data_IF_912204206218
#
_entry.id   IF_912204206218
#
_cell.length_a   1.000
_cell.length_b   1.000
_cell.length_c   1.000
_cell.angle_alpha   90.00
_cell.angle_beta   90.00
_cell.angle_gamma   90.00
#
_symmetry.space_group_name_H-M   'P 1'
#
loop_
_entity.id
_entity.type
_entity.pdbx_description
1 polymer ?
#
# COMPACT_ATOMS: atom_id res chain seq x y z
N UNK A 1 -7.95 -1.87 33.42
CA UNK A 1 -7.03 -2.66 32.72
C UNK A 1 -6.37 -2.31 31.85
N UNK A 2 -5.43 -2.72 32.42
CA UNK A 2 -4.05 -2.54 31.21
C UNK A 2 -4.44 -2.95 29.30
N UNK A 3 -4.88 -2.10 28.93
CA UNK A 3 -4.94 -2.09 27.42
C UNK A 3 -3.57 -2.16 26.36
N UNK A 4 -2.85 -1.77 26.87
CA UNK A 4 -1.30 -1.10 26.48
C UNK A 4 -0.65 -2.15 26.12
N UNK A 5 -1.12 -3.50 26.88
CA UNK A 5 0.10 -4.22 26.77
C UNK A 5 -0.55 -5.15 25.51
N UNK A 6 -1.96 -5.87 25.83
CA UNK A 6 -2.41 -6.48 24.55
C UNK A 6 -2.90 -5.81 23.38
N UNK A 7 -2.56 -4.53 22.86
CA UNK A 7 -2.65 -3.42 22.03
C UNK A 7 -1.32 -3.84 21.33
N UNK A 8 -0.81 -3.37 22.15
CA UNK A 8 1.16 -4.05 21.93
C UNK A 8 1.17 -5.01 21.20
N UNK A 9 0.84 -6.30 21.64
CA UNK A 9 1.12 -7.69 21.31
C UNK A 9 0.09 -8.11 19.64
N UNK A 10 -0.74 -7.29 19.37
CA UNK A 10 -1.57 -7.63 18.76
C UNK A 10 -1.10 -6.58 17.65
N UNK A 11 -1.12 -5.59 17.37
CA UNK A 11 -0.17 -4.19 16.17
C UNK A 11 0.89 -5.27 15.88
N UNK A 12 1.88 -5.64 16.78
CA UNK A 12 3.35 -6.14 16.54
C UNK A 12 2.74 -7.54 15.46
N UNK A 13 1.85 -8.47 16.46
CA UNK A 13 1.79 -10.07 15.82
C UNK A 13 1.42 -9.32 14.33
N UNK A 14 0.02 -8.14 13.65
CA UNK A 14 -0.15 -8.12 12.97
C UNK A 14 0.85 -7.56 11.43
N UNK A 15 1.16 -6.37 12.02
CA UNK A 15 2.72 -5.97 11.38
C UNK A 15 3.38 -6.81 11.11
N UNK A 16 4.02 -7.79 11.77
CA UNK A 16 4.84 -9.18 11.40
C UNK A 16 4.30 -9.61 10.26
N UNK A 17 3.10 -10.39 10.70
CA UNK A 17 1.94 -11.09 9.53
C UNK A 17 2.02 -10.07 7.91
N UNK A 18 1.58 -9.13 8.25
CA UNK A 18 1.66 -8.21 7.08
C UNK A 18 3.26 -8.28 6.13
N UNK A 19 4.02 -8.05 7.24
CA UNK A 19 5.51 -7.54 6.58
C UNK A 19 5.82 -9.21 6.06
N UNK A 20 5.70 -10.10 6.72
CA UNK A 20 5.85 -11.49 5.70
C UNK A 20 5.60 -11.29 4.57
N UNK A 21 4.23 -11.41 4.57
CA UNK A 21 3.04 -11.71 3.24
C UNK A 21 3.57 -10.63 2.67
N UNK A 22 3.65 -9.48 2.54
CA UNK A 22 4.49 -8.24 1.99
C UNK A 22 5.96 -8.79 1.49
N UNK A 23 6.52 -9.45 2.22
CA UNK A 23 7.93 -9.44 1.66
C UNK A 23 7.70 -11.28 0.81
N UNK A 24 6.99 -11.52 1.27
CA UNK A 24 7.27 -13.09 -0.55
C UNK A 24 6.28 -12.20 -1.53
N UNK A 25 5.31 -11.57 -1.42
CA UNK A 25 4.69 -11.06 -2.39
C UNK A 25 6.29 -9.71 -3.16
N UNK A 26 6.44 -9.47 -2.15
CA UNK A 26 7.48 -8.31 -3.26
C UNK A 26 8.65 -9.62 -3.70
N UNK A 27 9.12 -10.52 -2.99
CA UNK A 27 10.40 -11.14 -3.71
C UNK A 27 9.44 -11.89 -5.00
N UNK A 28 8.28 -12.35 -5.14
CA UNK A 28 7.70 -13.00 -6.30
C UNK A 28 7.22 -11.92 -6.82
N UNK A 29 7.22 -10.78 -7.08
CA UNK A 29 6.86 -9.43 -8.20
C UNK A 29 8.67 -9.43 -8.53
N UNK A 30 9.25 -9.10 -7.85
CA UNK A 30 10.79 -8.64 -8.48
C UNK A 30 11.16 -9.87 -9.56
N UNK A 31 11.02 -11.45 -9.09
CA UNK A 31 10.88 -12.39 -10.04
C UNK A 31 10.61 -12.44 -10.84
N UNK A 32 9.42 -12.39 -10.90
CA UNK A 32 8.29 -12.02 -12.44
C UNK A 32 8.91 -10.46 -13.56
N UNK A 33 8.88 -9.85 -12.61
CA UNK A 33 10.02 -8.84 -13.88
C UNK A 33 10.92 -9.23 -13.99
N UNK A 34 12.08 -9.83 -13.15
CA UNK A 34 13.15 -10.04 -14.10
C UNK A 34 13.27 -11.31 -14.85
N UNK A 35 12.58 -12.40 -14.67
CA UNK A 35 11.60 -13.41 -15.62
C UNK A 35 11.06 -12.64 -17.21
N UNK A 36 10.47 -11.62 -16.63
CA UNK A 36 10.01 -10.53 -17.89
C UNK A 36 11.02 -9.71 -18.68
N UNK A 37 12.27 -9.57 -18.15
CA UNK A 37 12.54 -8.56 -18.57
C UNK A 37 13.04 -8.05 -19.87
N UNK A 38 12.93 -8.76 -20.87
CA UNK A 38 12.49 -8.17 -22.59
C UNK A 38 11.09 -7.36 -22.59
N UNK A 39 10.46 -7.48 -21.79
CA UNK A 39 9.42 -6.00 -22.17
C UNK A 39 9.54 -4.85 -21.34
N UNK A 40 10.39 -4.75 -20.86
CA UNK A 40 10.86 -3.79 -20.08
C UNK A 40 11.97 -3.08 -20.57
N UNK A 41 12.73 -1.53 -20.46
CA UNK A 41 13.72 -1.23 -20.68
C UNK A 41 14.57 -1.73 -19.86
N UNK A 42 15.76 -1.67 -20.51
CA UNK A 42 16.92 -3.09 -20.20
C UNK A 42 17.56 -2.31 -18.60
N UNK A 43 17.33 -1.22 -18.06
CA UNK A 43 17.36 -0.52 -16.99
C UNK A 43 16.49 -0.73 -16.16
N UNK A 44 14.84 -1.31 -15.94
CA UNK A 44 13.99 -0.90 -15.56
C UNK A 44 14.07 -2.08 -14.42
N UNK A 45 14.27 -3.22 -15.08
CA UNK A 45 13.74 -4.51 -14.34
C UNK A 45 14.77 -4.92 -12.96
N UNK A 46 16.58 -4.85 -13.38
CA UNK A 46 17.49 -4.21 -12.23
C UNK A 46 17.02 -3.39 -11.27
N UNK A 47 16.67 -2.48 -11.70
CA UNK A 47 16.38 -0.74 -10.84
C UNK A 47 15.53 -1.40 -9.39
N UNK A 48 14.01 -1.81 -10.61
CA UNK A 48 13.21 -2.34 -9.35
C UNK A 48 13.52 -3.61 -8.61
N UNK A 49 13.95 -4.48 -8.96
CA UNK A 49 14.73 -5.39 -8.05
C UNK A 49 15.64 -5.12 -6.82
N UNK A 50 16.00 -4.09 -7.14
CA UNK A 50 17.41 -3.55 -6.05
C UNK A 50 16.41 -2.69 -4.98
N UNK A 51 15.23 -1.70 -5.72
CA UNK A 51 14.47 -0.84 -5.26
C UNK A 51 13.73 -1.94 -4.27
N UNK A 52 13.16 -3.37 -4.71
CA UNK A 52 12.08 -4.13 -3.65
C UNK A 52 13.12 -4.51 -2.25
N UNK A 53 14.37 -5.30 -3.13
CA UNK A 53 15.12 -5.09 -2.09
C UNK A 53 15.03 -4.11 -0.78
N UNK A 54 15.49 -3.12 -1.31
CA UNK A 54 15.46 -2.05 -0.34
C UNK A 54 14.72 -1.80 0.47
N UNK A 55 13.26 -1.79 -0.17
CA UNK A 55 11.72 -1.90 0.30
C UNK A 55 11.51 -3.16 1.00
N UNK A 56 11.98 -4.13 1.24
CA UNK A 56 11.53 -5.27 1.96
C UNK A 56 13.01 -5.41 3.28
N UNK A 57 14.05 -4.59 3.08
CA UNK A 57 14.75 -4.33 4.28
C UNK A 57 14.80 -3.61 5.07
N UNK A 58 14.37 -2.12 4.37
CA UNK A 58 13.92 -0.70 5.41
C UNK A 58 12.52 -1.54 6.26
N UNK A 59 11.55 -1.80 5.59
CA UNK A 59 10.53 -2.43 6.41
C UNK A 59 10.40 -3.63 7.37
N UNK A 60 11.58 -4.54 6.83
CA UNK A 60 11.92 -5.64 8.14
C UNK A 60 12.90 -4.92 9.26
N UNK A 61 13.48 -4.23 8.73
CA UNK A 61 14.15 -3.29 10.41
C UNK A 61 13.30 -2.19 10.98
N UNK A 62 11.89 -2.03 10.26
CA UNK A 62 10.97 -1.23 10.87
C UNK A 62 10.25 -2.14 11.66
N UNK A 63 9.47 -3.33 10.80
CA UNK A 63 9.11 -4.42 11.84
C UNK A 63 10.13 -5.34 13.43
N UNK A 64 11.14 -5.39 12.66
CA UNK A 64 12.05 -5.18 14.16
C UNK A 64 12.08 -4.74 15.40
N UNK A 65 12.22 -3.36 14.85
CA UNK A 65 12.41 -2.14 15.82
C UNK A 65 10.82 -2.43 16.58
N UNK A 66 9.69 -2.24 15.76
CA UNK A 66 8.55 -2.43 16.40
C UNK A 66 8.40 -3.66 17.64
N UNK A 67 9.04 -4.72 17.11
CA UNK A 67 8.67 -6.01 18.17
C UNK A 67 9.70 -5.55 19.16
N UNK A 68 10.87 -5.10 19.01
CA UNK A 68 11.96 -4.73 20.25
C UNK A 68 11.45 -3.57 20.87
N UNK A 69 10.32 -2.56 20.80
CA UNK A 69 9.75 -1.47 21.45
C UNK A 69 9.28 -2.21 22.92
N UNK A 70 9.62 -1.61 23.85
CA UNK A 70 9.41 -2.13 25.24
C UNK A 70 7.73 -1.53 25.83
N UNK A 71 7.27 -0.21 24.56
CA UNK A 71 6.18 0.86 25.01
C UNK A 71 5.52 0.83 23.50
N UNK A 72 4.16 0.75 23.18
CA UNK A 72 3.88 1.51 21.81
C UNK A 72 2.40 2.34 22.03
N UNK A 73 2.89 3.67 21.89
CA UNK A 73 1.71 4.38 22.19
C UNK A 73 0.78 5.42 20.93
N UNK A 74 -0.34 5.12 20.98
CA UNK A 74 -0.64 6.14 19.76
C UNK A 74 -0.33 7.54 19.92
N UNK A 75 0.04 7.79 18.68
CA UNK A 75 0.94 9.46 18.62
C UNK A 75 -0.33 10.49 18.74
N UNK A 76 -0.59 11.61 19.45
CA UNK A 76 -1.25 12.22 19.51
C UNK A 76 -0.65 14.18 19.11
N UNK A 77 0.11 13.99 18.10
CA UNK A 77 1.06 15.37 18.03
C UNK A 77 0.70 15.38 15.99
N UNK A 78 1.34 16.09 15.58
CA UNK A 78 0.87 16.55 13.96
C UNK A 78 1.11 15.33 12.84
N UNK A 79 1.81 13.83 13.46
CA UNK A 79 2.20 12.91 12.62
C UNK A 79 0.75 12.07 11.99
N UNK A 80 0.01 11.86 12.74
CA UNK A 80 -1.44 11.29 12.64
C UNK A 80 -2.26 12.46 11.28
N UNK A 81 -2.33 13.63 11.40
CA UNK A 81 -2.77 14.70 10.79
C UNK A 81 -2.24 14.77 9.18
N UNK A 82 -1.14 14.11 9.18
CA UNK A 82 -0.73 13.80 7.81
C UNK A 82 -0.17 12.44 7.14
N UNK A 83 -0.13 11.61 8.40
CA UNK A 83 0.18 10.01 7.88
C UNK A 83 -1.31 9.59 7.24
N UNK A 84 -3.00 9.87 8.23
CA UNK A 84 -3.98 9.65 7.29
C UNK A 84 -4.49 10.03 6.36
N UNK A 85 -4.23 11.15 5.92
CA UNK A 85 -4.67 11.39 4.27
C UNK A 85 -3.04 10.85 3.96
N UNK A 86 -2.04 10.82 4.16
CA UNK A 86 -1.15 10.17 3.17
C UNK A 86 -1.42 8.27 2.86
N UNK A 87 -2.15 7.81 3.91
CA UNK A 87 -2.75 6.95 3.82
C UNK A 87 -3.98 6.01 3.26
N UNK A 88 -4.95 8.01 3.06
CA UNK A 88 -5.62 7.48 2.51
C UNK A 88 -5.33 7.77 0.49
N UNK A 89 -4.83 9.09 0.33
CA UNK A 89 -3.81 9.41 -1.17
C UNK A 89 -2.96 7.79 -1.63
N UNK A 90 -3.14 6.97 -0.58
CA UNK A 90 -2.25 5.97 -1.31
C UNK A 90 -3.05 5.47 -2.37
N UNK A 91 -4.32 4.93 -2.09
CA UNK A 91 -5.30 4.70 -2.68
C UNK A 91 -5.66 5.07 -4.11
N UNK A 92 -5.67 6.93 -4.05
CA UNK A 92 -5.56 7.48 -5.61
C UNK A 92 -4.36 7.07 -6.37
N UNK A 93 -2.95 7.45 -5.62
CA UNK A 93 -1.69 6.96 -6.15
C UNK A 93 -1.48 5.81 -6.74
N UNK A 94 -2.49 4.92 -6.13
CA UNK A 94 -2.19 3.37 -7.10
C UNK A 94 -3.12 2.89 -8.11
N UNK A 95 -4.13 4.28 -8.28
CA UNK A 95 -4.86 3.82 -9.59
C UNK A 95 -4.13 4.92 -10.64
N UNK A 96 -3.29 5.24 -10.26
CA UNK A 96 -2.86 6.04 -11.22
C UNK A 96 -1.88 5.11 -12.35
N UNK A 97 -1.33 3.80 -11.89
CA UNK A 97 -0.73 2.60 -12.49
C UNK A 97 -1.32 1.98 -13.94
N UNK A 98 -2.98 2.31 -13.61
CA UNK A 98 -4.05 1.89 -14.54
C UNK A 98 -4.94 2.43 -15.20
N UNK A 99 -4.05 3.49 -15.86
CA UNK A 99 -5.13 4.23 -16.43
C UNK A 99 -6.43 5.09 -15.89
N UNK A 100 -6.89 4.87 -14.17
CA UNK A 100 -7.13 5.37 -13.44
C UNK A 100 -6.55 6.86 -13.31
N UNK A 101 -6.61 7.74 -13.67
CA UNK A 101 -5.48 8.95 -12.78
C UNK A 101 -6.80 9.91 -12.52
N UNK A 102 -6.67 10.48 -11.57
CA UNK A 102 -7.71 10.84 -10.27
C UNK A 102 -8.81 11.71 -11.26
N UNK A 103 -9.01 11.90 -12.40
CA UNK A 103 -9.95 12.13 -13.24
C UNK A 103 -9.96 12.03 -14.97
N UNK A 104 -9.28 10.88 -14.97
CA UNK A 104 -9.16 10.67 -16.67
C UNK A 104 -10.96 10.59 -17.64
N UNK A 105 -11.87 10.47 -16.63
CA UNK A 105 -13.20 9.57 -17.21
C UNK A 105 -13.99 11.09 -16.44
N UNK A 106 -14.94 11.25 -16.78
CA UNK A 106 -16.55 12.11 -16.82
C UNK A 106 -17.14 10.44 -16.27
N UNK A 107 -16.58 10.02 -15.10
CA UNK A 107 -16.94 8.67 -14.63
C UNK A 107 -18.46 8.46 -14.58
N UNK A 108 -19.17 9.38 -14.51
CA UNK A 108 -20.61 9.31 -14.84
C UNK A 108 -21.10 8.90 -15.79
N UNK A 109 -20.20 9.57 -17.24
CA UNK A 109 -20.76 9.40 -18.58
C UNK A 109 -20.28 7.96 -19.21
N UNK A 110 -19.12 7.22 -18.36
CA UNK A 110 -18.12 6.27 -19.36
C UNK A 110 -18.11 4.98 -18.48
N UNK A 111 -18.91 4.99 -16.78
CA UNK A 111 -19.43 4.02 -15.98
C UNK A 111 -20.16 2.51 -16.58
N UNK A 112 -20.72 2.87 -17.24
CA UNK A 112 -21.83 2.00 -18.00
C UNK A 112 -21.12 1.41 -19.27
N UNK A 113 -20.02 1.83 -19.58
CA UNK A 113 -18.40 1.57 -20.52
C UNK A 113 -17.94 0.51 -20.19
N UNK A 114 -17.70 0.70 -19.04
CA UNK A 114 -16.57 0.33 -17.92
C UNK A 114 -16.50 -1.49 -17.88
N UNK A 115 -15.67 -2.53 -18.33
CA UNK A 115 -16.18 -3.77 -17.37
C UNK A 115 -15.87 -3.95 -16.09
N UNK A 116 -16.45 -5.04 -15.84
CA UNK A 116 -16.74 -5.30 -14.35
C UNK A 116 -15.54 -5.10 -13.51
N UNK A 117 -14.79 -5.53 -13.95
CA UNK A 117 -12.95 -5.98 -13.26
C UNK A 117 -12.84 -3.95 -13.22
N UNK A 118 -12.89 -3.55 -13.37
CA UNK A 118 -12.20 -2.12 -13.77
C UNK A 118 -13.72 -1.23 -12.55
N UNK A 119 -15.00 -1.39 -12.51
CA UNK A 119 -15.58 -0.78 -12.19
C UNK A 119 -15.14 -1.36 -10.28
N UNK A 120 -15.04 -3.25 -10.08
CA UNK A 120 -14.70 -3.14 -8.82
C UNK A 120 -13.75 -2.91 -8.30
N UNK A 121 -12.49 -2.64 -9.35
CA UNK A 121 -11.32 -1.62 -8.97
C UNK A 121 -11.36 -0.58 -8.54
N UNK A 122 -12.40 0.31 -8.95
CA UNK A 122 -12.90 2.16 -8.67
C UNK A 122 -13.46 1.59 -7.39
N UNK A 123 -14.55 0.69 -7.04
CA UNK A 123 -15.23 0.70 -5.76
C UNK A 123 -14.69 0.29 -4.69
N UNK A 124 -13.29 -0.80 -5.08
CA UNK A 124 -12.43 -0.66 -4.06
C UNK A 124 -11.10 -0.08 -3.61
N UNK A 125 -10.44 0.85 -4.75
CA UNK A 125 -10.22 2.11 -4.56
C UNK A 125 -11.17 3.28 -3.30
N UNK A 126 -11.87 3.29 -4.44
CA UNK A 126 -12.90 4.30 -3.50
C UNK A 126 -13.49 3.78 -2.13
N UNK A 127 -13.60 2.53 -1.73
CA UNK A 127 -13.60 2.27 -0.49
C UNK A 127 -12.52 1.99 0.47
N UNK A 128 -11.21 1.72 0.06
CA UNK A 128 -10.34 1.88 0.49
C UNK A 128 -10.43 3.23 1.43
N UNK A 129 -9.92 4.18 0.22
CA UNK A 129 -9.96 5.55 0.51
C UNK A 129 -11.06 6.20 1.72
N UNK A 130 -11.86 5.86 1.56
CA UNK A 130 -12.84 6.18 2.78
C UNK A 130 -13.16 5.65 3.51
N UNK A 131 -12.65 3.79 3.71
CA UNK A 131 -12.43 3.73 4.80
C UNK A 131 -11.42 3.70 5.54
N UNK A 132 -9.84 4.36 4.75
CA UNK A 132 -9.04 4.97 5.48
C UNK A 132 -8.98 6.21 6.43
N UNK A 133 -10.21 6.88 5.70
CA UNK A 133 -10.80 8.18 5.61
C UNK A 133 -11.56 8.19 7.11
N UNK A 134 -12.40 7.18 6.97
CA UNK A 134 -12.83 6.98 8.25
C UNK A 134 -12.35 6.54 9.53
N UNK A 135 -10.94 5.81 9.53
CA UNK A 135 -10.48 5.13 10.56
C UNK A 135 -9.68 6.46 10.82
N UNK A 136 -9.66 7.49 9.81
CA UNK A 136 -8.39 8.53 10.54
C UNK A 136 -9.23 9.30 11.10
N UNK A 137 -10.61 9.80 10.85
CA UNK A 137 -11.33 10.62 11.67
C UNK A 137 -11.42 9.51 12.53
N UNK A 138 -11.61 8.37 13.44
CA UNK A 138 -11.89 7.47 14.33
C UNK A 138 -11.14 8.18 15.51
N UNK A 139 -9.33 7.98 14.62
CA UNK A 139 -8.40 8.19 15.36
C UNK A 139 -8.25 9.56 16.21
N UNK A 140 -8.24 10.45 14.91
CA UNK A 140 -8.68 12.20 14.98
C UNK A 140 -9.58 11.84 16.37
N UNK A 141 -10.49 11.60 16.50
CA UNK A 141 -11.40 11.18 17.38
C UNK A 141 -11.66 10.70 18.33
N UNK A 142 -10.27 10.52 19.00
CA UNK A 142 -9.84 9.62 20.24
C UNK A 142 -9.58 8.37 20.32
N UNK A 143 -10.21 7.84 19.65
CA UNK A 143 -10.21 6.33 19.04
C UNK A 143 -9.43 5.37 18.78
N UNK A 144 -8.08 5.94 19.02
CA UNK A 144 -6.67 5.70 18.48
C UNK A 144 -6.09 4.17 18.37
N UNK A 145 -6.48 3.35 19.29
CA UNK A 145 -5.40 2.18 19.38
C UNK A 145 -7.27 1.14 17.91
N UNK A 146 -8.56 1.42 18.71
CA UNK A 146 -9.15 0.79 17.67
C UNK A 146 -9.30 1.30 16.13
N UNK A 147 -8.79 2.96 15.74
CA UNK A 147 -8.42 2.97 14.35
C UNK A 147 -7.05 2.22 13.89
N UNK A 148 -6.29 1.61 14.73
CA UNK A 148 -5.06 1.67 14.26
C UNK A 148 -5.37 0.05 13.73
N UNK A 149 -5.62 -0.87 14.82
CA UNK A 149 -6.11 -2.38 14.31
C UNK A 149 -6.99 -2.43 14.02
N UNK A 150 -7.95 -1.58 13.40
CA UNK A 150 -9.03 -1.50 12.43
C UNK A 150 -8.91 -1.75 10.53
N UNK A 151 -7.83 -0.66 10.89
CA UNK A 151 -7.39 -0.24 9.68
C UNK A 151 -6.20 -1.15 9.34
N UNK A 152 -5.22 -1.82 10.52
CA UNK A 152 -4.77 -3.20 9.80
C UNK A 152 -5.43 -4.23 9.49
N UNK A 153 -6.38 -4.63 9.79
CA UNK A 153 -7.24 -5.92 9.64
C UNK A 153 -8.17 -5.83 8.06
N UNK A 154 -8.39 -4.01 8.10
CA UNK A 154 -9.36 -3.54 6.86
C UNK A 154 -8.28 -3.75 5.65
N UNK A 155 -6.54 -3.10 5.93
CA UNK A 155 -5.70 -3.54 5.15
C UNK A 155 -5.73 -4.87 4.55
N UNK A 156 -5.83 -5.60 5.39
CA UNK A 156 -5.68 -7.54 4.68
C UNK A 156 -7.20 -7.62 4.01
N UNK A 157 -8.08 -6.83 3.55
CA UNK A 157 -9.39 -7.25 3.67
C UNK A 157 -9.48 -6.27 2.15
N UNK A 158 -8.98 -5.22 2.00
CA UNK A 158 -9.31 -3.98 1.05
C UNK A 158 -7.59 -4.54 -0.05
N UNK A 159 -7.98 -5.57 -0.55
CA UNK A 159 -7.26 -6.21 -1.34
C UNK A 159 -8.10 -5.47 -2.67
N UNK A 160 -7.41 -4.57 -3.73
CA UNK A 160 -7.59 -4.26 -4.80
C UNK A 160 -7.50 -5.16 -5.68
N UNK A 161 -9.11 -5.95 -6.07
CA UNK A 161 -8.90 -6.76 -7.30
C UNK A 161 -8.07 -5.61 -8.81
N UNK A 162 -7.93 -6.59 -9.58
CA UNK A 162 -7.81 -6.43 -11.18
C UNK A 162 -6.56 -5.21 -11.33
N UNK A 163 -6.41 -5.48 -13.04
CA UNK A 163 -6.19 -4.78 -14.09
C UNK A 163 -6.25 -5.92 -15.05
N UNK A 164 -7.02 -5.44 -16.26
CA UNK A 164 -7.13 -5.39 -17.86
C UNK A 164 -5.74 -6.31 -18.51
N UNK A 165 -4.88 -5.48 -18.09
CA UNK A 165 -3.58 -5.99 -18.38
C UNK A 165 -2.93 -7.25 -18.42
N UNK A 166 -3.82 -8.42 -18.52
CA UNK A 166 -3.04 -9.63 -19.16
C UNK A 166 -1.53 -9.83 -19.95
N UNK A 167 -0.87 -9.42 -19.44
CA UNK A 167 0.81 -9.48 -19.82
C UNK A 167 1.09 -10.77 -18.81
N UNK A 168 2.22 -11.07 -19.55
CA UNK A 168 3.11 -12.59 -18.72
C UNK A 168 3.61 -12.40 -17.69
N UNK A 169 3.95 -10.78 -17.30
CA UNK A 169 4.22 -10.43 -15.71
C UNK A 169 3.09 -10.47 -14.75
N UNK A 170 1.53 -10.02 -15.52
CA UNK A 170 0.81 -10.06 -14.75
C UNK A 170 -0.20 -11.22 -14.56
N UNK A 171 0.05 -11.88 -15.14
CA UNK A 171 -1.19 -13.78 -14.94
C UNK A 171 -1.22 -14.00 -13.91
N UNK A 172 0.22 -14.42 -13.50
CA UNK A 172 -0.13 -15.26 -12.06
C UNK A 172 -0.70 -14.36 -11.13
N UNK A 173 -0.80 -13.50 -11.13
CA UNK A 173 -0.79 -12.08 -9.98
C UNK A 173 -2.70 -12.37 -10.12
N UNK A 174 -2.95 -11.54 -11.31
CA UNK A 174 -4.72 -12.09 -11.83
C UNK A 174 -5.27 -13.67 -11.00
N UNK A 175 -4.76 -14.70 -11.42
CA UNK A 175 -5.29 -16.07 -11.49
C UNK A 175 -5.21 -16.06 -10.36
N UNK A 176 -4.42 -15.83 -9.36
CA UNK A 176 -3.71 -16.15 -8.04
C UNK A 176 -3.64 -15.75 -6.75
N UNK A 177 -3.72 -14.49 -6.73
CA UNK A 177 -4.22 -13.40 -5.72
C UNK A 177 -5.55 -11.89 -6.29
N UNK A 178 -5.54 -12.23 -7.62
CA UNK A 178 -7.11 -11.18 -8.31
C UNK A 178 -6.34 -9.90 -8.36
N UNK A 179 -5.18 -9.41 -7.78
CA UNK A 179 -4.72 -7.73 -8.17
C UNK A 179 -3.24 -7.59 -8.49
N UNK A 180 -3.41 -6.86 -9.22
CA UNK A 180 -1.61 -6.21 -9.61
C UNK A 180 -0.90 -6.25 -8.68
N UNK A 181 0.30 -6.65 -8.75
CA UNK A 181 1.53 -6.38 -7.51
C UNK A 181 2.08 -4.82 -7.47
N UNK A 182 1.59 -3.52 -8.89
CA UNK A 182 1.85 -2.58 -8.47
C UNK A 182 0.89 -1.60 -7.54
N UNK A 183 -0.17 -2.01 -7.78
CA UNK A 183 -1.49 -1.78 -7.11
C UNK A 183 -1.12 -2.39 -5.43
N UNK A 184 -1.48 -3.63 -5.34
CA UNK A 184 -1.36 -4.23 -3.67
C UNK A 184 -0.16 -3.90 -3.05
N UNK A 185 1.18 -3.98 -3.25
CA UNK A 185 2.26 -4.70 -2.74
C UNK A 185 2.30 -2.40 -1.97
N UNK A 186 2.24 -1.39 -2.65
CA UNK A 186 2.22 0.02 -2.21
C UNK A 186 1.46 0.32 -1.21
N UNK A 187 -0.20 -0.12 -1.35
CA UNK A 187 -1.00 0.16 -0.46
C UNK A 187 -0.69 -0.58 0.90
N UNK A 188 0.38 -1.75 0.90
CA UNK A 188 0.13 -3.04 1.88
C UNK A 188 1.92 -2.25 2.53
N UNK A 189 2.83 -1.59 2.18
CA UNK A 189 3.73 -1.01 2.48
C UNK A 189 3.57 0.61 3.06
N UNK A 190 2.59 1.43 2.78
CA UNK A 190 1.83 2.45 3.17
C UNK A 190 1.50 2.07 4.52
N UNK A 191 0.50 1.13 4.72
CA UNK A 191 -0.19 0.73 5.92
C UNK A 191 1.53 0.01 6.99
N UNK A 192 2.19 -0.65 6.68
CA UNK A 192 3.26 -1.11 7.38
C UNK A 192 3.63 0.17 7.96
N UNK A 193 3.86 1.05 6.60
CA UNK A 193 5.34 2.35 7.46
C UNK A 193 4.22 3.45 8.06
N UNK A 194 2.98 3.07 7.84
CA UNK A 194 1.64 3.87 8.75
C UNK A 194 1.56 3.86 10.07
N UNK A 195 1.35 2.28 10.18
CA UNK A 195 1.16 1.70 11.35
C UNK A 195 2.79 2.41 12.02
N UNK A 196 3.46 1.78 11.73
CA UNK A 196 4.65 2.49 12.68
C UNK A 196 5.00 3.71 12.67
N UNK A 197 4.42 4.76 11.87
CA UNK A 197 4.30 6.44 12.07
C UNK A 197 3.69 6.03 13.52
N UNK A 198 2.28 5.88 13.53
CA UNK A 198 0.80 6.31 14.95
C UNK A 198 1.08 5.51 15.74
N UNK A 199 2.09 4.73 15.84
CA UNK A 199 2.89 4.29 17.30
C UNK A 199 4.00 4.38 17.75
N UNK A 200 4.53 5.63 16.88
CA UNK A 200 5.74 6.26 17.18
C UNK A 200 6.80 5.45 17.23
N UNK A 201 7.32 4.55 16.16
CA UNK A 201 8.38 3.72 15.36
C UNK A 201 8.83 4.85 14.56
N UNK A 202 9.85 5.20 14.61
CA UNK A 202 10.48 6.02 13.61
C UNK A 202 9.90 6.86 12.83
N UNK A 203 8.43 7.49 13.71
CA UNK A 203 7.33 8.35 12.69
C UNK A 203 7.69 9.45 11.50
N UNK A 204 8.51 10.16 11.65
CA UNK A 204 9.18 11.19 10.55
C UNK A 204 9.36 10.33 9.66
N UNK A 205 10.62 9.75 9.67
CA UNK A 205 11.06 8.23 8.48
C UNK A 205 10.06 7.58 7.87
N UNK A 206 8.83 6.98 8.96
CA UNK A 206 8.21 6.32 8.12
C UNK A 206 6.75 6.96 7.49
N UNK A 207 6.66 8.11 8.05
CA UNK A 207 5.78 8.72 6.92
C UNK A 207 6.47 9.73 5.90
N UNK A 208 7.91 9.93 5.78
CA UNK A 208 8.46 10.46 4.74
C UNK A 208 8.43 8.54 3.55
N UNK A 209 8.06 7.94 4.70
CA UNK A 209 8.35 6.23 3.21
C UNK A 209 6.69 6.12 2.89
N UNK A 210 5.65 6.31 3.64
CA UNK A 210 4.51 6.97 2.95
C UNK A 210 4.49 7.55 1.83
N UNK A 211 4.84 9.10 1.70
CA UNK A 211 5.01 9.64 0.63
C UNK A 211 5.97 9.10 -0.22
N UNK A 212 6.66 8.56 -0.03
CA UNK A 212 7.43 7.78 -1.03
C UNK A 212 6.84 7.21 -1.87
N UNK A 213 6.21 6.07 -1.60
CA UNK A 213 5.49 5.41 -1.83
C UNK A 213 4.04 5.71 -2.57
N UNK A 214 3.54 6.88 -2.50
CA UNK A 214 2.90 7.51 -3.66
C UNK A 214 3.17 8.07 -4.67
N UNK A 215 4.17 8.75 -3.78
CA UNK A 215 5.17 9.70 -5.22
C UNK A 215 5.84 8.55 -6.35
N UNK A 216 5.91 7.35 -5.73
CA UNK A 216 7.01 6.78 -6.65
C UNK A 216 5.90 5.71 -7.48
N UNK A 217 4.86 5.30 -6.77
CA UNK A 217 3.65 4.63 -7.52
C UNK A 217 3.38 5.59 -8.38
N UNK A 218 2.72 7.26 -8.13
CA UNK A 218 2.47 8.23 -9.38
C UNK A 218 3.49 8.10 -10.48
N UNK A 219 4.41 8.24 -10.30
CA UNK A 219 5.96 8.47 -10.96
C UNK A 219 5.57 6.80 -12.07
N UNK A 220 5.47 5.70 -11.48
CA UNK A 220 4.83 4.53 -11.95
C UNK A 220 3.71 4.88 -13.09
N UNK A 221 3.08 5.25 -12.71
CA UNK A 221 1.84 5.56 -13.83
C UNK A 221 2.11 6.33 -14.51
N UNK A 222 3.04 7.56 -14.35
CA UNK A 222 3.29 8.41 -15.38
C UNK A 222 3.81 8.04 -16.46
N UNK A 223 4.76 7.04 -15.97
CA UNK A 223 5.98 6.18 -16.62
C UNK A 223 5.20 5.44 -17.91
N UNK A 224 4.36 4.69 -17.18
CA UNK A 224 3.37 3.79 -18.39
C UNK A 224 2.82 4.53 -19.34
N UNK A 225 2.22 6.08 -18.72
CA UNK A 225 1.54 7.19 -19.96
C UNK A 225 2.33 7.14 -21.08
N UNK A 226 3.58 7.70 -20.41
CA UNK A 226 4.12 8.38 -21.45
C UNK A 226 5.51 7.06 -22.62
N UNK A 227 4.85 6.04 -22.22
CA UNK A 227 5.77 4.79 -22.69
C UNK A 227 7.50 4.59 -22.24
N UNK A 228 7.67 5.34 -20.79
CA UNK A 228 9.10 5.56 -20.75
C UNK A 228 9.56 3.97 -19.87
N UNK A 229 7.86 3.05 -19.42
CA UNK A 229 8.68 2.10 -18.65
C UNK A 229 7.80 0.51 -19.50
N UNK A 230 6.87 0.85 -20.67
CA UNK A 230 6.45 0.16 -21.32
C UNK A 230 5.70 0.46 -22.79
#
# INVERSE_FOLDING_TARGET
MSWTADFHRRVATLTIVMWIVVTVLSLKTALDVLGSHRQFPGWFAPTFALGVVGLVSVSGLMALTLRASRALEPRSDWVPRVIWPLLSLSFVCTTAVHGFHPFRLPLPVRYGSLDIFMKLNLALAVGGFVTTAAFGALYLGGRREGAILGWLLASFLVLVPNDTCRNGFNLWWLDTVGASPLMYLPNLYATLFGVCALVGVRSTFCTAMVAAACGGVTLLGVGHMTRLIW
#
